data_IF_631008680533
#
_entry.id   IF_631008680533
#
_cell.length_a   1.000
_cell.length_b   1.000
_cell.length_c   1.000
_cell.angle_alpha   90.00
_cell.angle_beta   90.00
_cell.angle_gamma   90.00
#
_symmetry.space_group_name_H-M   'P 1'
#
loop_
_entity.id
_entity.type
_entity.pdbx_description
1 polymer ?
#
# COMPACT_ATOMS: atom_id res chain seq x y z
N UNK A 1 29.40 18.49 33.48
CA UNK A 1 28.26 19.63 33.27
C UNK A 1 26.92 18.82 32.07
N UNK A 2 26.48 18.16 32.67
CA UNK A 2 25.28 17.23 31.80
C UNK A 2 24.65 18.40 31.90
N UNK A 3 23.83 18.59 30.28
CA UNK A 3 22.36 19.55 29.85
C UNK A 3 22.02 18.13 29.26
N UNK A 4 20.69 18.45 29.81
CA UNK A 4 19.57 17.32 29.35
C UNK A 4 19.31 17.70 28.22
N UNK A 5 19.19 17.57 27.43
CA UNK A 5 18.34 16.94 26.07
C UNK A 5 16.51 16.79 25.92
N UNK A 6 15.98 17.69 26.61
CA UNK A 6 14.74 17.47 26.35
C UNK A 6 14.23 16.74 25.36
N UNK A 7 13.58 15.51 25.39
CA UNK A 7 12.73 14.47 24.04
C UNK A 7 11.53 14.60 24.73
N UNK A 8 10.92 15.93 24.17
CA UNK A 8 9.85 15.81 23.78
C UNK A 8 9.65 14.93 23.01
N UNK A 9 9.60 13.47 23.10
CA UNK A 9 8.15 12.54 22.56
C UNK A 9 7.22 12.22 23.15
N UNK A 10 6.19 12.80 22.73
CA UNK A 10 5.02 12.68 23.23
C UNK A 10 4.43 11.51 23.04
N UNK A 11 5.05 9.88 23.80
CA UNK A 11 4.73 8.83 23.46
C UNK A 11 3.47 8.92 24.04
N UNK A 12 2.24 8.63 23.50
CA UNK A 12 0.96 8.76 23.86
C UNK A 12 0.95 6.96 24.21
N UNK A 13 1.58 6.44 24.95
CA UNK A 13 0.85 5.10 25.80
C UNK A 13 -0.78 5.18 25.99
N UNK A 14 -1.10 4.82 23.77
CA UNK A 14 -2.59 5.25 23.61
C UNK A 14 -3.23 3.81 24.09
N UNK A 15 -3.62 3.42 25.29
CA UNK A 15 -4.56 2.33 25.41
C UNK A 15 -5.44 1.78 24.22
N UNK A 16 -5.09 0.64 23.83
CA UNK A 16 -6.05 0.06 22.93
C UNK A 16 -7.62 0.36 22.81
N UNK A 17 -7.88 0.61 22.28
CA UNK A 17 -9.55 1.00 22.23
C UNK A 17 -10.26 -0.75 21.39
N UNK A 18 -10.55 -1.66 22.35
CA UNK A 18 -10.87 -2.74 21.51
C UNK A 18 -12.66 -2.49 20.61
N UNK A 19 -12.56 -3.18 19.94
CA UNK A 19 -14.21 -3.21 18.98
C UNK A 19 -15.04 -3.40 19.63
N UNK A 20 -15.42 -4.05 20.38
CA UNK A 20 -16.65 -4.24 21.33
C UNK A 20 -16.72 -3.14 22.62
N UNK A 21 -15.64 -2.02 22.85
CA UNK A 21 -15.65 -0.73 23.07
C UNK A 21 -15.70 0.38 22.30
N UNK A 22 -15.56 0.60 21.23
CA UNK A 22 -15.89 1.44 20.23
C UNK A 22 -16.85 2.12 19.82
N UNK A 23 -17.12 3.34 20.28
CA UNK A 23 -18.04 3.84 19.80
C UNK A 23 -17.50 4.78 18.49
N UNK A 24 -17.96 4.47 17.63
CA UNK A 24 -16.67 5.09 16.29
C UNK A 24 -17.54 6.74 16.03
N UNK A 25 -18.81 7.17 16.49
CA UNK A 25 -18.77 8.22 16.73
C UNK A 25 -18.58 9.14 17.37
N UNK A 26 -18.49 9.20 18.25
CA UNK A 26 -17.47 9.71 19.08
C UNK A 26 -15.95 9.79 19.41
N UNK A 27 -15.48 8.59 19.04
CA UNK A 27 -14.06 7.98 18.50
C UNK A 27 -13.45 9.54 17.04
N UNK A 28 -14.65 9.35 16.69
CA UNK A 28 -14.28 10.18 15.05
C UNK A 28 -14.62 11.71 15.27
N UNK A 29 -15.79 12.48 16.20
CA UNK A 29 -15.40 13.65 17.03
C UNK A 29 -14.08 13.84 17.80
N UNK A 30 -13.94 13.23 18.86
CA UNK A 30 -12.67 13.43 19.21
C UNK A 30 -11.59 13.84 18.52
N UNK A 31 -11.00 12.63 17.80
CA UNK A 31 -9.90 12.51 16.62
C UNK A 31 -10.59 13.90 15.93
N UNK A 32 -11.29 14.36 15.62
CA UNK A 32 -11.59 15.62 14.49
C UNK A 32 -11.46 16.75 15.50
N UNK A 33 -11.48 16.65 16.53
CA UNK A 33 -11.08 18.37 17.70
C UNK A 33 -9.88 17.95 18.01
N UNK A 34 -8.87 16.79 18.25
CA UNK A 34 -8.02 16.60 18.38
C UNK A 34 -6.89 17.14 16.97
N UNK A 35 -7.35 16.78 16.10
CA UNK A 35 -6.85 17.35 14.62
C UNK A 35 -6.79 18.77 14.43
N UNK A 36 -8.36 19.39 14.93
CA UNK A 36 -8.56 20.40 14.66
C UNK A 36 -7.53 21.72 15.77
N UNK A 37 -7.62 20.98 16.57
CA UNK A 37 -6.90 21.66 17.87
C UNK A 37 -5.44 22.14 17.50
N UNK A 38 -4.86 20.81 17.02
CA UNK A 38 -3.03 20.62 16.96
C UNK A 38 -2.87 21.71 15.70
N UNK A 39 -3.81 21.68 14.74
CA UNK A 39 -3.08 22.28 13.06
C UNK A 39 -3.86 23.80 13.14
N UNK A 40 -5.06 24.15 14.36
CA UNK A 40 -5.59 25.62 14.16
C UNK A 40 -5.25 25.76 12.97
N UNK A 41 -4.71 27.36 12.52
CA UNK A 41 -5.24 27.95 11.46
C UNK A 41 -4.20 27.70 10.40
N UNK A 42 -3.16 26.65 10.65
CA UNK A 42 -1.85 25.84 9.63
C UNK A 42 -2.78 25.15 8.71
N UNK A 43 -1.82 24.29 7.66
CA UNK A 43 -2.09 23.45 6.45
C UNK A 43 -1.79 21.95 7.19
N UNK A 44 -2.48 20.94 6.77
CA UNK A 44 -1.85 19.81 7.49
C UNK A 44 -1.90 18.72 6.03
N UNK A 45 -0.85 18.15 5.66
CA UNK A 45 -0.68 16.93 4.52
C UNK A 45 -1.25 15.85 5.18
N UNK A 46 -1.58 15.05 3.91
CA UNK A 46 -1.74 13.52 4.34
C UNK A 46 -1.30 12.83 2.89
N UNK A 47 -0.68 11.56 3.12
CA UNK A 47 -0.62 10.77 1.53
C UNK A 47 -1.45 9.71 1.58
N UNK A 48 -2.30 9.50 0.48
CA UNK A 48 -3.08 8.47 0.52
C UNK A 48 -3.06 7.74 -0.51
N UNK A 49 -2.83 6.48 0.01
CA UNK A 49 -2.26 5.32 -0.44
C UNK A 49 -2.98 4.21 -1.33
N UNK A 50 -4.60 4.76 -0.94
CA UNK A 50 -5.51 3.88 -1.61
C UNK A 50 -6.10 2.89 -0.33
N UNK A 51 -4.92 2.62 0.52
CA UNK A 51 -5.64 1.78 1.87
C UNK A 51 -6.03 2.33 2.25
N UNK A 52 -7.02 0.88 2.99
CA UNK A 52 -8.17 1.18 4.73
C UNK A 52 -7.97 2.60 5.20
N UNK A 53 -6.46 2.35 5.70
CA UNK A 53 -5.67 3.07 7.03
C UNK A 53 -5.74 4.61 6.40
N UNK A 54 -5.09 4.96 5.06
CA UNK A 54 -4.89 6.34 4.40
C UNK A 54 -6.34 7.48 4.67
N UNK A 55 -7.05 6.07 3.75
CA UNK A 55 -8.64 6.69 3.11
C UNK A 55 -9.40 6.76 4.92
N UNK A 56 -9.13 6.51 6.07
CA UNK A 56 -9.75 6.66 7.54
C UNK A 56 -9.27 7.68 8.17
N UNK A 57 -7.97 8.15 7.59
CA UNK A 57 -7.23 9.28 8.36
C UNK A 57 -7.41 10.22 7.29
N UNK A 58 -7.76 10.08 6.04
CA UNK A 58 -8.12 11.75 4.74
C UNK A 58 -9.36 11.66 5.14
N UNK A 59 -10.22 10.46 5.53
CA UNK A 59 -12.08 11.05 5.95
C UNK A 59 -11.88 12.16 7.17
N UNK A 60 -10.92 11.51 8.11
CA UNK A 60 -11.20 11.82 9.11
C UNK A 60 -10.44 13.52 9.92
N UNK A 61 -9.10 13.69 8.87
CA UNK A 61 -8.61 15.01 8.64
C UNK A 61 -9.35 16.00 8.07
N UNK A 62 -9.90 15.37 6.58
CA UNK A 62 -11.08 16.29 5.81
C UNK A 62 -12.39 16.64 7.08
N UNK A 63 -12.94 15.79 7.74
CA UNK A 63 -14.01 16.36 8.96
C UNK A 63 -13.82 17.60 9.53
N UNK A 64 -11.71 17.44 9.81
CA UNK A 64 -11.35 18.44 10.94
C UNK A 64 -11.04 19.56 10.46
N UNK A 65 -10.76 19.72 8.53
CA UNK A 65 -9.80 20.65 8.58
C UNK A 65 -10.22 21.16 6.85
N UNK A 66 -11.44 20.81 6.27
CA UNK A 66 -11.99 20.89 5.17
C UNK A 66 -11.21 21.33 3.84
N UNK A 67 -10.80 22.29 3.62
CA UNK A 67 -9.90 22.44 2.61
C UNK A 67 -8.35 22.96 2.92
N UNK A 68 -8.28 23.08 4.46
CA UNK A 68 -6.83 22.99 5.13
C UNK A 68 -6.43 21.76 5.00
N UNK A 69 -6.84 20.34 4.61
CA UNK A 69 -6.21 19.62 4.85
C UNK A 69 -5.52 19.60 2.64
N UNK A 70 -4.26 19.10 2.68
CA UNK A 70 -3.68 18.64 1.07
C UNK A 70 -3.67 17.41 1.14
N UNK A 71 -4.66 16.84 0.67
CA UNK A 71 -4.55 15.27 0.61
C UNK A 71 -3.72 14.98 -1.21
N UNK A 72 -2.37 14.45 -1.14
CA UNK A 72 -1.71 13.95 -2.09
C UNK A 72 -1.71 12.71 -2.25
N UNK A 73 -1.85 11.79 -3.64
CA UNK A 73 -1.98 10.25 -3.87
C UNK A 73 -0.38 10.31 -5.16
N UNK A 74 0.48 10.01 -4.51
CA UNK A 74 1.84 9.62 -4.97
C UNK A 74 1.49 8.74 -6.03
N UNK A 75 1.33 9.00 -7.61
CA UNK A 75 1.75 7.95 -8.65
C UNK A 75 3.35 7.87 -8.75
N UNK A 76 3.34 6.79 -8.39
CA UNK A 76 4.83 6.44 -8.55
C UNK A 76 5.11 5.18 -9.51
N UNK A 77 4.13 4.76 -10.55
CA UNK A 77 4.37 3.99 -11.52
C UNK A 77 4.39 2.34 -11.22
N UNK A 78 4.05 2.62 -9.62
CA UNK A 78 4.24 0.58 -9.17
C UNK A 78 2.82 0.40 -9.18
N UNK A 79 2.05 1.04 -9.06
CA UNK A 79 0.02 0.46 -9.05
C UNK A 79 -0.44 -0.32 -10.10
N UNK A 80 -1.47 -0.66 -9.81
CA UNK A 80 -2.79 -1.75 -10.64
C UNK A 80 -2.74 -0.80 -11.11
N UNK A 81 -3.65 -0.99 -12.59
CA UNK A 81 -3.39 0.01 -13.70
C UNK A 81 -4.98 0.80 -13.59
N UNK A 82 -4.61 2.02 -13.44
CA UNK A 82 -5.93 3.23 -13.67
C UNK A 82 -6.30 3.52 -11.83
N UNK A 83 -5.55 2.51 -10.92
CA UNK A 83 -5.46 3.04 -9.55
C UNK A 83 -5.45 4.46 -9.14
N UNK A 84 -4.84 5.19 -9.56
CA UNK A 84 -4.66 6.54 -8.90
C UNK A 84 -5.83 7.32 -9.20
N UNK A 85 -6.37 7.13 -10.70
CA UNK A 85 -7.35 8.03 -11.07
C UNK A 85 -8.86 7.53 -9.93
N UNK A 86 -8.77 6.32 -9.99
CA UNK A 86 -9.77 5.85 -8.98
C UNK A 86 -10.33 5.96 -7.83
N UNK A 87 -9.02 6.22 -6.92
CA UNK A 87 -8.58 6.75 -5.50
C UNK A 87 -9.32 8.50 -5.70
N UNK A 88 -8.54 8.88 -6.77
CA UNK A 88 -9.32 10.43 -6.67
C UNK A 88 -10.65 10.73 -7.15
N UNK A 89 -10.94 9.92 -8.25
CA UNK A 89 -12.25 9.83 -8.09
C UNK A 89 -13.15 9.40 -7.33
N UNK A 90 -13.41 8.26 -6.35
CA UNK A 90 -14.05 8.05 -5.40
C UNK A 90 -13.99 9.29 -4.19
N UNK A 91 -12.89 9.67 -4.11
CA UNK A 91 -12.75 10.73 -2.93
C UNK A 91 -12.99 11.75 -3.51
N UNK A 92 -13.30 12.42 -4.57
CA UNK A 92 -13.76 13.75 -5.10
C UNK A 92 -15.12 13.38 -5.50
N UNK A 93 -15.88 12.18 -5.19
CA UNK A 93 -16.99 11.77 -4.35
C UNK A 93 -17.74 12.09 -2.75
N UNK A 94 -16.62 11.84 -2.48
CA UNK A 94 -17.01 12.32 -1.12
C UNK A 94 -16.42 13.69 -0.61
N UNK A 95 -16.32 14.55 -1.52
CA UNK A 95 -15.91 15.66 -1.29
C UNK A 95 -14.40 16.39 -0.81
N UNK A 96 -13.86 14.92 -0.77
CA UNK A 96 -12.28 15.11 -1.07
C UNK A 96 -11.28 15.37 -2.22
N UNK A 97 -10.88 16.80 -2.21
CA UNK A 97 -10.04 17.09 -3.46
C UNK A 97 -8.80 16.18 -3.02
N UNK A 98 -8.46 15.11 -3.95
CA UNK A 98 -7.25 14.50 -4.15
C UNK A 98 -5.99 14.76 -5.51
N UNK A 99 -4.70 15.36 -5.09
CA UNK A 99 -3.52 15.81 -6.25
C UNK A 99 -3.04 14.59 -6.13
N UNK A 100 -2.71 14.22 -7.25
CA UNK A 100 -2.08 13.10 -8.33
C UNK A 100 -0.97 14.12 -8.47
N UNK A 101 0.34 13.53 -7.75
CA UNK A 101 1.56 13.89 -7.83
C UNK A 101 2.21 12.98 -8.58
N UNK A 102 2.30 13.07 -9.91
CA UNK A 102 3.76 12.44 -11.06
C UNK A 102 5.06 11.75 -10.49
N UNK A 103 5.32 11.07 -10.14
CA UNK A 103 6.66 10.71 -9.33
C UNK A 103 7.58 9.06 -10.26
N UNK A 104 6.69 8.77 -11.03
CA UNK A 104 7.03 7.32 -12.21
C UNK A 104 8.43 7.32 -12.18
N UNK A 105 8.84 8.52 -12.83
CA UNK A 105 10.25 8.42 -13.36
C UNK A 105 11.26 8.79 -12.71
N UNK A 106 11.45 9.08 -10.79
CA UNK A 106 12.10 9.25 -10.00
C UNK A 106 12.30 7.33 -9.14
N UNK A 107 10.79 7.25 -9.25
CA UNK A 107 10.95 5.75 -8.62
C UNK A 107 11.39 4.66 -9.59
N UNK A 108 11.18 4.91 -11.27
CA UNK A 108 11.71 4.09 -12.33
C UNK A 108 13.38 4.12 -12.24
N UNK A 109 13.83 5.27 -12.06
CA UNK A 109 15.33 5.80 -11.85
C UNK A 109 15.86 5.03 -10.90
N UNK A 110 15.28 5.11 -9.52
CA UNK A 110 15.94 4.37 -8.39
C UNK A 110 15.69 2.85 -8.16
N UNK A 111 14.82 2.13 -8.78
CA UNK A 111 14.98 0.92 -9.14
C UNK A 111 16.07 0.26 -10.36
N UNK A 112 16.47 1.02 -11.17
CA UNK A 112 17.08 0.86 -12.50
C UNK A 112 18.44 0.04 -11.91
N UNK A 113 18.25 -1.35 -12.38
CA UNK A 113 19.64 -2.62 -11.99
C UNK A 113 19.38 -3.22 -10.52
N UNK A 114 18.72 -2.65 -9.84
CA UNK A 114 18.21 -3.60 -8.42
C UNK A 114 17.34 -5.00 -8.87
N UNK A 115 17.87 -5.99 -8.61
CA UNK A 115 17.27 -7.32 -8.41
C UNK A 115 16.93 -7.70 -7.38
N UNK A 116 17.60 -7.36 -5.75
CA UNK A 116 17.41 -7.93 -4.55
C UNK A 116 16.08 -7.01 -4.06
N UNK A 117 14.95 -8.04 -3.43
CA UNK A 117 13.80 -7.43 -2.68
C UNK A 117 14.21 -6.53 -1.73
N UNK A 118 15.15 -6.81 -1.11
CA UNK A 118 14.95 -5.59 0.17
C UNK A 118 15.55 -4.47 0.16
N UNK A 119 16.62 -4.39 -1.10
CA UNK A 119 17.26 -3.45 -1.93
C UNK A 119 16.04 -2.81 -2.31
N UNK A 120 15.17 -3.50 -3.23
CA UNK A 120 14.11 -2.46 -3.72
C UNK A 120 12.91 -1.92 -3.60
N UNK A 121 12.60 -2.77 -2.10
CA UNK A 121 11.98 -1.90 -0.47
C UNK A 121 12.71 -0.96 -0.85
N UNK A 122 13.74 -0.90 0.00
CA UNK A 122 14.50 0.39 0.63
C UNK A 122 14.73 1.41 -0.65
N UNK A 123 14.87 0.92 -1.41
CA UNK A 123 14.90 2.11 -2.87
C UNK A 123 13.58 2.93 -2.73
N UNK A 124 12.44 1.74 -3.16
CA UNK A 124 10.86 2.83 -3.05
C UNK A 124 11.22 3.41 -1.58
N UNK A 125 10.82 2.59 -0.79
CA UNK A 125 10.73 3.52 0.50
C UNK A 125 11.88 4.92 0.62
N UNK A 126 12.93 5.23 0.25
CA UNK A 126 13.90 6.00 0.19
C UNK A 126 13.30 7.37 -0.59
N UNK A 127 12.76 6.95 -1.94
CA UNK A 127 12.70 7.17 -2.79
C UNK A 127 11.22 8.27 -2.94
N UNK A 128 10.13 7.50 -1.52
CA UNK A 128 8.90 8.31 -0.96
C UNK A 128 9.22 9.10 -0.64
N UNK A 129 10.01 8.76 0.83
CA UNK A 129 9.80 9.44 1.99
C UNK A 129 10.84 10.63 1.65
N UNK A 130 12.06 10.79 1.10
CA UNK A 130 13.14 11.82 0.99
C UNK A 130 13.11 12.10 0.33
N UNK A 131 12.66 12.05 -1.28
CA UNK A 131 13.14 12.53 -2.80
C UNK A 131 11.35 13.36 -2.74
N UNK A 132 10.56 12.43 -3.01
CA UNK A 132 9.01 12.83 -3.45
C UNK A 132 8.06 13.44 -2.28
N UNK A 133 7.85 12.83 -1.19
CA UNK A 133 7.02 13.35 -0.23
C UNK A 133 7.43 14.37 0.58
N UNK A 134 9.22 14.75 0.79
CA UNK A 134 9.49 15.47 1.55
C UNK A 134 9.71 16.53 0.60
N UNK A 135 10.04 16.40 -0.66
CA UNK A 135 9.65 17.61 -1.57
C UNK A 135 8.05 18.57 -0.95
N UNK A 136 7.23 17.81 -1.71
CA UNK A 136 5.99 17.94 -1.46
C UNK A 136 5.53 18.50 0.11
N UNK A 137 6.20 18.30 0.65
CA UNK A 137 5.78 18.65 2.30
C UNK A 137 6.87 20.42 2.10
N UNK A 138 7.60 20.06 2.06
CA UNK A 138 8.48 21.38 1.69
C UNK A 138 7.68 22.72 1.27
N UNK A 139 7.36 22.18 -0.04
CA UNK A 139 6.38 23.29 -1.13
C UNK A 139 4.86 23.30 -0.45
N UNK A 140 4.63 22.66 -0.09
CA UNK A 140 3.17 22.64 0.86
C UNK A 140 3.04 23.80 1.81
N UNK A 141 4.27 24.26 2.63
CA UNK A 141 4.67 24.86 4.17
C UNK A 141 3.42 24.09 4.95
N UNK A 142 2.92 23.18 4.77
CA UNK A 142 2.26 22.19 6.24
C UNK A 142 3.21 21.98 6.83
N UNK A 143 2.94 22.17 8.47
CA UNK A 143 2.82 21.97 9.67
C UNK A 143 2.76 20.44 9.98
N UNK A 144 2.25 20.27 9.57
CA UNK A 144 1.27 19.22 9.98
C UNK A 144 1.58 17.63 8.85
N UNK A 145 1.56 16.76 9.49
CA UNK A 145 1.57 15.64 8.69
C UNK A 145 0.48 14.39 9.58
N UNK A 146 -0.76 14.05 8.11
CA UNK A 146 -1.81 12.85 9.25
C UNK A 146 -0.92 11.59 8.67
N UNK A 147 -1.34 10.51 9.77
CA UNK A 147 -0.14 9.43 9.02
C UNK A 147 -1.17 8.39 9.27
N UNK A 148 -1.45 7.19 8.76
CA UNK A 148 -2.20 6.02 9.06
C UNK A 148 -2.12 5.04 9.80
N UNK A 149 -0.51 4.80 10.86
CA UNK A 149 -0.64 4.39 12.15
C UNK A 149 -1.92 3.69 12.44
N UNK A 150 -1.54 2.57 12.59
CA UNK A 150 -2.18 1.85 13.33
C UNK A 150 -1.25 0.66 14.66
N UNK A 151 -2.55 0.45 15.48
CA UNK A 151 -1.82 -0.78 16.86
C UNK A 151 -0.91 -1.49 16.57
N UNK A 152 -2.00 -2.41 15.29
CA UNK A 152 -0.89 -3.38 14.35
C UNK A 152 0.59 -3.27 13.77
N UNK A 153 0.95 -2.08 13.75
CA UNK A 153 1.77 -1.72 12.98
C UNK A 153 2.78 -1.45 14.07
N UNK A 154 2.41 -1.19 15.11
CA UNK A 154 3.13 -0.97 16.33
C UNK A 154 3.83 -2.46 17.30
N UNK A 155 2.64 -3.19 17.10
CA UNK A 155 2.74 -4.69 17.83
C UNK A 155 3.81 -5.06 16.91
N UNK A 156 3.62 -5.37 15.46
CA UNK A 156 4.57 -6.15 14.23
C UNK A 156 6.18 -5.29 14.79
N UNK A 157 6.09 -4.18 15.11
CA UNK A 157 7.17 -3.54 14.89
C UNK A 157 8.56 -4.03 16.47
N UNK A 158 7.12 -4.27 17.80
CA UNK A 158 7.73 -4.68 19.08
C UNK A 158 8.05 -5.93 18.93
N UNK A 159 6.92 -6.72 17.77
CA UNK A 159 7.67 -8.22 17.56
C UNK A 159 8.46 -8.27 16.51
N UNK A 160 9.43 -7.43 16.38
CA UNK A 160 10.75 -7.86 15.15
C UNK A 160 10.49 -7.86 14.05
N UNK A 161 9.22 -7.83 13.40
CA UNK A 161 8.15 -8.35 12.53
C UNK A 161 8.07 -7.26 11.20
N UNK A 162 8.32 -5.96 11.87
CA UNK A 162 8.14 -4.97 11.00
C UNK A 162 9.86 -4.09 11.22
N UNK A 163 10.20 -3.44 10.85
CA UNK A 163 11.72 -2.91 11.52
C UNK A 163 11.47 -1.80 12.68
N UNK A 164 10.43 -0.79 11.96
CA UNK A 164 9.58 0.06 12.78
C UNK A 164 8.11 0.33 12.34
N UNK A 165 7.42 1.20 12.90
CA UNK A 165 5.98 1.67 12.75
C UNK A 165 6.14 3.10 11.71
N UNK A 166 7.27 3.62 12.12
CA UNK A 166 7.12 4.96 11.93
C UNK A 166 8.68 4.74 10.76
N UNK A 167 8.41 4.64 9.65
CA UNK A 167 9.34 4.87 8.76
C UNK A 167 10.41 6.09 8.78
N UNK A 168 10.06 7.26 8.94
CA UNK A 168 11.34 8.45 9.37
C UNK A 168 12.16 7.94 10.38
N UNK A 169 11.47 7.46 11.62
CA UNK A 169 12.78 6.49 13.09
C UNK A 169 13.72 5.72 12.26
N UNK A 170 13.13 4.55 10.78
CA UNK A 170 13.76 3.70 10.23
C UNK A 170 15.15 4.45 9.50
N UNK A 171 14.79 5.40 8.79
CA UNK A 171 15.51 6.66 8.25
C UNK A 171 16.39 7.00 8.79
N UNK A 172 16.79 7.22 10.25
CA UNK A 172 17.21 7.88 11.28
C UNK A 172 16.76 9.64 10.90
N UNK A 173 15.33 9.95 10.54
CA UNK A 173 15.18 11.15 10.31
C UNK A 173 14.30 11.62 11.39
N UNK A 174 14.75 12.76 12.25
CA UNK A 174 13.61 13.66 12.85
C UNK A 174 12.55 14.72 11.79
N UNK A 175 11.36 14.14 11.41
CA UNK A 175 10.61 15.01 10.79
C UNK A 175 10.52 16.54 11.14
N UNK A 176 10.53 16.57 12.82
CA UNK A 176 10.41 17.64 12.76
C UNK A 176 11.65 18.90 12.53
N UNK A 177 12.64 18.24 12.74
CA UNK A 177 14.10 18.65 12.29
C UNK A 177 14.21 18.75 10.97
N UNK A 178 14.38 17.68 10.15
CA UNK A 178 13.91 16.97 8.81
C UNK A 178 13.38 18.23 8.43
N UNK A 179 12.13 18.39 8.19
CA UNK A 179 11.13 18.29 7.19
C UNK A 179 10.55 19.82 8.12
N UNK A 180 10.08 20.26 9.55
CA UNK A 180 9.83 21.48 10.01
C UNK A 180 8.18 20.67 10.72
N UNK A 181 7.82 19.50 10.49
CA UNK A 181 5.97 19.07 10.64
C UNK A 181 6.37 18.38 12.01
N UNK A 182 4.95 18.25 12.36
CA UNK A 182 4.91 17.47 13.50
C UNK A 182 3.52 15.99 12.89
N UNK A 183 4.23 14.75 13.19
CA UNK A 183 3.20 13.93 12.46
C UNK A 183 1.71 13.73 13.94
N UNK A 184 0.61 13.42 13.19
CA UNK A 184 -0.40 13.36 13.59
C UNK A 184 -0.95 11.58 13.13
N UNK A 185 -0.86 11.34 14.24
CA UNK A 185 -1.73 9.86 14.00
C UNK A 185 -3.08 9.27 14.58
N UNK A 186 -3.88 9.62 14.47
CA UNK A 186 -5.22 9.73 14.76
C UNK A 186 -6.04 8.07 14.88
N UNK A 187 -5.67 7.15 14.29
CA UNK A 187 -5.59 5.67 14.31
C UNK A 187 -4.87 5.03 15.10
N UNK A 188 -3.75 5.08 15.76
CA UNK A 188 -3.03 4.23 16.73
C UNK A 188 -3.49 3.60 17.87
N UNK A 189 -4.97 4.13 18.31
CA UNK A 189 -5.27 2.98 19.17
C UNK A 189 -5.87 1.64 18.52
N UNK A 190 -6.30 2.09 17.57
CA UNK A 190 -7.20 1.03 16.99
C UNK A 190 -6.59 -0.22 16.28
N UNK A 191 -6.81 -0.86 15.88
CA UNK A 191 -6.32 -2.19 15.31
C UNK A 191 -7.34 -2.70 14.27
N UNK A 192 -7.31 -3.21 13.22
CA UNK A 192 -7.81 -3.12 11.53
C UNK A 192 -9.40 -3.42 11.56
N UNK A 193 -9.68 -4.12 12.32
CA UNK A 193 -11.42 -4.01 12.47
C UNK A 193 -11.93 -2.92 12.98
N UNK A 194 -11.50 -2.29 14.32
CA UNK A 194 -11.40 -0.99 14.53
C UNK A 194 -11.56 0.00 13.70
N UNK A 195 -10.30 0.15 12.71
CA UNK A 195 -10.29 0.87 11.37
C UNK A 195 -11.21 0.91 10.41
N UNK A 196 -11.87 -0.54 10.07
CA UNK A 196 -12.70 -0.74 8.99
C UNK A 196 -14.33 -0.34 9.66
N UNK A 197 -14.58 0.07 10.98
CA UNK A 197 -15.66 0.28 11.84
C UNK A 197 -15.73 1.80 11.55
N UNK A 198 -14.82 2.11 11.78
CA UNK A 198 -14.70 3.69 11.93
C UNK A 198 -14.76 4.34 10.43
N UNK A 199 -14.23 3.15 9.55
CA UNK A 199 -13.99 4.12 8.09
C UNK A 199 -15.70 3.61 7.16
N UNK A 200 -16.52 3.20 7.96
CA UNK A 200 -17.35 2.72 7.32
C UNK A 200 -18.56 4.37 7.96
N UNK A 201 -18.60 4.01 9.30
CA UNK A 201 -19.02 5.77 10.02
C UNK A 201 -18.17 6.41 9.40
N UNK A 202 -17.32 6.65 8.74
CA UNK A 202 -16.81 7.98 7.90
C UNK A 202 -17.67 8.52 6.42
N UNK A 203 -18.08 7.02 6.19
CA UNK A 203 -18.76 7.16 4.57
C UNK A 203 -18.06 6.66 3.47
N UNK A 204 -17.12 5.76 3.89
CA UNK A 204 -16.32 5.15 2.71
C UNK A 204 -16.76 4.03 2.38
N UNK A 205 -17.19 3.56 1.08
CA UNK A 205 -17.53 2.65 0.02
C UNK A 205 -16.99 1.02 0.86
N UNK A 206 -18.18 0.23 0.85
CA UNK A 206 -17.53 -1.31 1.17
C UNK A 206 -16.83 -1.71 0.53
N UNK A 207 -16.37 -1.22 -1.05
CA UNK A 207 -15.40 -1.15 -2.04
C UNK A 207 -13.97 -1.53 -1.32
N UNK A 208 -14.09 -0.61 -0.60
CA UNK A 208 -12.61 -0.01 0.04
C UNK A 208 -11.87 -1.35 1.25
N UNK A 209 -13.38 -1.93 1.46
CA UNK A 209 -12.65 -2.72 2.67
C UNK A 209 -12.84 -4.37 1.97
N UNK A 210 -13.01 -4.50 1.41
CA UNK A 210 -13.44 -5.93 0.63
C UNK A 210 -12.02 -5.69 -0.56
N UNK A 211 -11.10 -4.94 -0.93
CA UNK A 211 -9.71 -5.41 -1.60
C UNK A 211 -8.62 -6.09 -1.03
N UNK A 212 -8.13 -7.32 -1.72
CA UNK A 212 -7.52 -7.61 -1.59
C UNK A 212 -6.08 -6.96 -1.02
N UNK A 213 -5.40 -7.76 -0.11
CA UNK A 213 -3.97 -6.80 0.38
C UNK A 213 -2.85 -6.54 -0.80
N UNK A 214 -2.12 -5.28 -0.93
CA UNK A 214 -1.57 -5.04 -2.19
C UNK A 214 -0.75 -4.78 -1.23
N UNK A 215 1.21 -4.54 -1.45
CA UNK A 215 2.25 -4.74 -0.65
C UNK A 215 2.47 -3.64 -0.24
N UNK A 216 3.51 -2.73 0.05
CA UNK A 216 3.72 -1.55 0.26
C UNK A 216 4.64 -1.22 -1.18
N UNK A 217 5.88 -2.06 -1.78
CA UNK A 217 6.34 -2.20 -3.23
C UNK A 217 5.46 -2.26 -4.15
N UNK A 218 3.81 -2.10 -4.10
CA UNK A 218 3.41 -2.38 -4.96
C UNK A 218 3.46 -3.68 -6.31
N UNK A 219 3.52 -3.70 -7.35
CA UNK A 219 4.06 -4.37 -8.31
C UNK A 219 5.65 -4.50 -8.39
N UNK A 220 6.22 -4.21 -7.88
CA UNK A 220 7.64 -3.96 -7.73
C UNK A 220 7.96 -5.48 -7.08
N UNK A 221 7.12 -5.42 -5.93
CA UNK A 221 7.21 -7.23 -5.20
C UNK A 221 6.70 -8.02 -6.10
N UNK A 222 6.00 -8.09 -6.93
CA UNK A 222 5.45 -8.86 -7.86
C UNK A 222 6.46 -9.54 -9.18
N UNK A 223 7.84 -8.69 -9.55
CA UNK A 223 8.33 -8.87 -10.42
C UNK A 223 9.73 -9.56 -9.84
N UNK A 224 10.04 -10.98 -10.01
CA UNK A 224 11.23 -11.43 -9.69
C UNK A 224 12.36 -10.74 -10.58
N UNK A 225 13.50 -10.40 -10.58
CA UNK A 225 14.52 -9.23 -10.99
C UNK A 225 14.01 -8.10 -10.96
N UNK A 226 15.29 -7.52 -11.85
CA UNK A 226 14.80 -5.85 -12.08
C UNK A 226 13.27 -5.40 -12.65
N UNK A 227 12.93 -4.09 -12.06
CA UNK A 227 11.93 -3.84 -12.41
C UNK A 227 11.78 -2.45 -13.54
N UNK A 228 11.54 -2.81 -14.63
CA UNK A 228 11.03 -1.64 -16.17
C UNK A 228 9.69 -1.65 -16.56
N UNK A 229 9.73 -0.39 -17.26
CA UNK A 229 8.45 -0.41 -17.41
C UNK A 229 8.01 -1.22 -18.24
N UNK A 230 8.51 -2.07 -19.69
CA UNK A 230 7.89 -3.17 -19.88
C UNK A 230 7.17 -4.24 -19.02
N UNK A 231 8.39 -5.04 -18.10
CA UNK A 231 7.85 -5.60 -17.16
C UNK A 231 6.83 -5.31 -16.27
N UNK A 232 6.81 -3.59 -15.86
CA UNK A 232 5.47 -3.57 -14.84
C UNK A 232 4.29 -3.45 -15.52
N UNK A 233 3.88 -2.76 -17.63
CA UNK A 233 3.39 -3.35 -17.85
C UNK A 233 2.63 -4.60 -17.85
N UNK A 234 3.35 -5.44 -17.82
CA UNK A 234 3.31 -6.68 -18.24
C UNK A 234 2.76 -7.41 -17.25
N UNK A 235 3.19 -7.10 -15.97
CA UNK A 235 2.47 -7.78 -14.86
C UNK A 235 1.09 -6.77 -14.07
N UNK A 236 1.14 -5.59 -14.36
CA UNK A 236 -0.29 -4.94 -14.45
C UNK A 236 -1.30 -5.18 -14.89
N UNK A 237 -0.85 -6.09 -16.24
CA UNK A 237 -2.09 -6.38 -17.15
C UNK A 237 -2.41 -7.80 -16.53
N UNK A 238 -1.42 -8.40 -16.67
CA UNK A 238 -1.95 -10.12 -15.54
C UNK A 238 -2.11 -10.14 -14.28
N UNK A 239 -2.20 -8.79 -13.64
CA UNK A 239 -2.79 -8.91 -12.73
C UNK A 239 -4.58 -8.58 -12.59
N UNK A 240 -4.51 -7.59 -14.00
CA UNK A 240 -5.73 -7.10 -13.58
C UNK A 240 -6.74 -8.47 -14.10
N UNK A 241 -6.01 -9.11 -15.19
CA UNK A 241 -6.71 -10.18 -15.48
C UNK A 241 -6.93 -11.42 -14.35
N UNK A 242 -5.79 -11.63 -13.76
CA UNK A 242 -6.04 -11.96 -12.45
C UNK A 242 -7.05 -12.14 -11.56
N UNK A 243 -7.03 -10.95 -11.12
CA UNK A 243 -8.04 -10.06 -10.45
C UNK A 243 -9.63 -10.28 -10.67
N UNK A 244 -9.68 -10.33 -11.77
CA UNK A 244 -11.08 -10.22 -12.34
C UNK A 244 -11.64 -11.71 -12.55
N UNK A 245 -10.72 -12.36 -12.93
CA UNK A 245 -10.68 -13.75 -12.69
C UNK A 245 -11.46 -14.51 -11.40
N UNK A 246 -10.24 -14.47 -10.72
CA UNK A 246 -10.21 -14.97 -9.20
C UNK A 246 -11.30 -14.44 -8.28
N UNK A 247 -11.77 -13.56 -8.26
CA UNK A 247 -12.61 -12.47 -7.43
C UNK A 247 -13.73 -12.98 -6.52
N UNK A 248 -14.58 -13.88 -7.56
CA UNK A 248 -15.59 -15.13 -7.05
C UNK A 248 -14.99 -15.90 -6.37
N UNK A 249 -13.69 -16.28 -6.17
CA UNK A 249 -13.01 -17.38 -5.00
C UNK A 249 -13.09 -17.30 -3.70
N UNK A 250 -13.29 -15.94 -3.25
CA UNK A 250 -13.08 -15.31 -1.93
C UNK A 250 -11.71 -15.57 -1.16
N UNK A 251 -10.33 -16.05 -2.08
CA UNK A 251 -9.56 -16.24 -1.24
C UNK A 251 -9.09 -15.07 -0.96
N UNK A 252 -8.13 -15.36 0.16
CA UNK A 252 -7.42 -14.05 0.67
C UNK A 252 -6.73 -13.25 0.35
N UNK A 253 -5.93 -13.88 -0.76
CA UNK A 253 -5.23 -12.62 -1.80
C UNK A 253 -4.78 -13.95 -2.76
N UNK A 254 -5.19 -13.33 -4.18
CA UNK A 254 -4.48 -13.53 -5.17
C UNK A 254 -3.42 -12.95 -6.19
N UNK A 255 -2.40 -13.07 -7.02
CA UNK A 255 -1.80 -12.21 -7.84
C UNK A 255 -1.17 -13.30 -8.90
N UNK A 256 -0.58 -12.30 -9.90
CA UNK A 256 0.17 -12.40 -10.59
C UNK A 256 1.53 -12.02 -10.48
N UNK A 257 2.13 -13.01 -10.68
CA UNK A 257 4.35 -12.63 -10.33
C UNK A 257 4.97 -13.05 -12.05
N UNK A 258 5.70 -11.77 -12.20
CA UNK A 258 6.36 -12.43 -13.49
C UNK A 258 7.86 -12.96 -12.65
N UNK A 259 8.56 -13.86 -13.61
CA UNK A 259 9.56 -14.63 -13.53
C UNK A 259 10.62 -13.76 -14.28
N UNK A 260 12.03 -13.97 -13.43
CA UNK A 260 13.08 -13.37 -14.40
C UNK A 260 13.25 -14.11 -15.43
N UNK A 261 13.31 -15.44 -15.43
CA UNK A 261 14.11 -16.26 -16.77
C UNK A 261 12.66 -16.66 -17.60
N UNK A 262 13.03 -16.35 -18.89
CA UNK A 262 12.50 -16.78 -20.02
C UNK A 262 12.62 -17.80 -20.62
N UNK A 263 10.91 -18.52 -20.90
CA UNK A 263 10.76 -19.72 -21.44
C UNK A 263 10.86 -20.35 -23.08
N UNK A 264 10.42 -20.78 -23.28
CA UNK A 264 10.36 -21.33 -24.65
C UNK A 264 8.56 -21.79 -25.01
N UNK A 265 8.61 -20.99 -25.86
CA UNK A 265 6.59 -21.15 -26.16
C UNK A 265 6.74 -21.32 -27.77
N UNK A 266 5.80 -21.64 -28.19
CA UNK A 266 4.90 -21.50 -29.55
C UNK A 266 3.86 -20.41 -29.86
N UNK A 267 4.60 -19.25 -30.89
CA UNK A 267 3.86 -17.88 -31.05
C UNK A 267 3.76 -17.97 -32.50
N UNK A 268 2.67 -18.17 -33.13
CA UNK A 268 2.11 -18.61 -34.65
C UNK A 268 3.16 -19.79 -34.93
N UNK A 269 2.98 -20.59 -34.81
CA UNK A 269 3.52 -21.82 -35.28
C UNK A 269 4.81 -21.99 -35.10
N UNK A 270 5.67 -20.72 -34.66
CA UNK A 270 6.92 -20.19 -34.35
C UNK A 270 7.82 -20.57 -32.90
N UNK A 271 8.99 -20.68 -32.81
CA UNK A 271 9.59 -21.41 -31.38
C UNK A 271 10.31 -19.76 -30.82
N UNK A 272 9.66 -19.59 -29.79
CA UNK A 272 9.80 -17.96 -29.54
C UNK A 272 10.34 -18.65 -27.89
N UNK A 273 11.22 -17.12 -27.10
CA UNK A 273 11.41 -17.26 -26.14
C UNK A 273 10.46 -16.18 -25.24
N UNK A 274 9.93 -16.28 -24.52
CA UNK A 274 8.43 -15.63 -23.72
C UNK A 274 8.65 -15.59 -22.57
N UNK A 275 7.81 -14.54 -21.79
CA UNK A 275 7.52 -14.56 -20.28
C UNK A 275 7.25 -15.55 -19.95
N UNK A 276 7.00 -15.73 -18.64
CA UNK A 276 6.63 -17.06 -17.60
C UNK A 276 5.78 -16.16 -16.66
N UNK A 277 4.24 -15.86 -16.76
CA UNK A 277 3.58 -15.85 -15.33
C UNK A 277 3.54 -16.93 -14.21
N UNK A 278 3.53 -16.28 -13.12
CA UNK A 278 3.09 -17.20 -11.99
C UNK A 278 1.93 -17.05 -11.55
N UNK A 279 1.02 -17.46 -10.87
CA UNK A 279 -0.58 -17.55 -10.52
C UNK A 279 -0.59 -17.69 -9.22
N UNK A 280 -0.37 -17.09 -8.01
CA UNK A 280 -0.49 -17.34 -6.79
C UNK A 280 -1.96 -17.20 -6.28
N UNK A 281 -2.65 -17.88 -5.61
CA UNK A 281 -3.94 -17.97 -4.83
C UNK A 281 -4.02 -18.53 -3.56
N UNK A 282 -4.06 -17.66 -2.97
CA UNK A 282 -3.76 -18.38 -1.60
C UNK A 282 -5.32 -18.39 -0.16
N UNK A 283 -5.49 -19.18 0.67
CA UNK A 283 -6.20 -19.17 1.60
C UNK A 283 -5.55 -18.96 2.84
N UNK A 284 -6.15 -17.94 3.72
CA UNK A 284 -5.13 -17.81 5.01
C UNK A 284 -6.22 -16.43 5.84
N UNK A 285 -5.97 -17.46 7.06
CA UNK A 285 -6.58 -16.64 7.93
C UNK A 285 -6.19 -15.16 8.94
N UNK A 286 -4.59 -15.24 8.86
CA UNK A 286 -3.73 -14.47 9.66
C UNK A 286 -2.35 -13.56 8.88
N UNK A 287 -2.59 -14.47 7.61
CA UNK A 287 -1.33 -14.51 6.69
C UNK A 287 -0.03 -14.56 7.23
N UNK A 288 0.02 -15.98 8.63
CA UNK A 288 1.54 -16.12 8.80
C UNK A 288 1.18 -17.81 8.20
N UNK A 289 0.49 -18.06 8.14
CA UNK A 289 -0.24 -19.59 7.00
C UNK A 289 -0.81 -19.61 6.17
N UNK A 290 -0.42 -19.87 4.87
CA UNK A 290 -1.21 -19.91 4.10
C UNK A 290 -0.67 -21.37 3.09
N UNK A 291 -2.57 -22.14 2.57
CA UNK A 291 -2.41 -22.78 1.75
C UNK A 291 -2.93 -22.42 0.10
N UNK A 292 -2.29 -22.82 -1.20
CA UNK A 292 -2.88 -22.56 -2.16
C UNK A 292 -4.32 -22.95 -2.55
N UNK A 293 -5.27 -22.04 -2.53
CA UNK A 293 -6.83 -22.19 -3.08
C UNK A 293 -6.56 -22.94 -4.12
N UNK A 294 -7.79 -24.44 -3.95
CA UNK A 294 -8.35 -25.25 -4.60
C UNK A 294 -9.16 -24.28 -5.43
N UNK A 295 -8.69 -23.66 -6.93
CA UNK A 295 -9.23 -23.26 -8.16
C UNK A 295 -9.41 -24.56 -9.33
N UNK A 296 -10.61 -24.52 -9.68
CA UNK A 296 -11.02 -25.56 -10.88
C UNK A 296 -9.73 -25.72 -11.97
N UNK A 297 -9.71 -26.67 -12.16
CA UNK A 297 -8.77 -26.80 -13.40
C UNK A 297 -8.96 -25.71 -14.40
N UNK A 298 -10.41 -25.85 -15.18
CA UNK A 298 -10.59 -25.51 -16.21
C UNK A 298 -10.89 -23.99 -16.13
N UNK A 299 -11.35 -23.39 -15.27
CA UNK A 299 -11.05 -22.06 -14.57
C UNK A 299 -9.34 -21.30 -14.73
N UNK A 300 -8.23 -22.33 -14.36
CA UNK A 300 -6.65 -22.12 -14.71
C UNK A 300 -6.18 -22.08 -15.83
N UNK A 301 -6.99 -23.05 -16.62
CA UNK A 301 -6.60 -22.98 -17.96
C UNK A 301 -7.08 -21.89 -18.93
N UNK A 302 -8.39 -21.61 -18.69
CA UNK A 302 -8.95 -20.08 -19.16
C UNK A 302 -8.47 -19.12 -18.83
N UNK A 303 -7.68 -18.83 -17.37
CA UNK A 303 -6.98 -17.94 -16.90
C UNK A 303 -5.71 -18.02 -17.50
N UNK A 304 -5.17 -19.13 -18.15
CA UNK A 304 -3.73 -19.20 -18.89
C UNK A 304 -3.91 -18.58 -20.34
N UNK A 305 -5.00 -18.58 -20.97
CA UNK A 305 -5.61 -18.82 -22.34
C UNK A 305 -5.25 -17.14 -21.86
N UNK A 306 -6.46 -16.61 -21.30
CA UNK A 306 -6.54 -15.16 -21.34
C UNK A 306 -5.06 -14.39 -21.15
N UNK A 307 -4.49 -14.23 -20.13
CA UNK A 307 -3.01 -14.02 -19.86
C UNK A 307 -2.05 -14.03 -21.22
N UNK A 308 -2.20 -15.16 -22.00
CA UNK A 308 -1.40 -15.57 -23.02
C UNK A 308 -1.71 -14.80 -23.98
N UNK A 309 -3.17 -14.83 -24.36
CA UNK A 309 -3.70 -13.92 -25.80
C UNK A 309 -3.70 -12.57 -25.15
N UNK A 310 -3.87 -11.97 -24.33
CA UNK A 310 -3.96 -10.41 -23.96
C UNK A 310 -2.45 -9.48 -23.24
N UNK A 311 -1.54 -10.46 -22.93
CA UNK A 311 -0.35 -9.75 -22.47
C UNK A 311 0.54 -10.12 -23.56
N UNK A 312 1.16 -9.35 -24.62
CA UNK A 312 2.48 -9.69 -25.17
C UNK A 312 3.46 -10.10 -24.90
N UNK A 313 4.10 -10.78 -25.14
CA UNK A 313 5.52 -11.40 -24.57
C UNK A 313 5.55 -12.67 -23.85
N UNK A 314 3.86 -12.52 -22.89
CA UNK A 314 4.08 -14.01 -22.20
C UNK A 314 3.66 -15.46 -23.39
N UNK A 315 4.16 -16.40 -22.70
CA UNK A 315 4.13 -18.01 -23.18
C UNK A 315 4.25 -18.96 -22.59
N UNK A 316 3.93 -18.49 -21.11
CA UNK A 316 3.98 -19.88 -20.35
C UNK A 316 3.25 -19.09 -18.97
N UNK A 317 2.28 -19.81 -17.94
CA UNK A 317 1.55 -19.65 -16.80
C UNK A 317 1.63 -20.64 -16.17
N UNK A 318 2.19 -20.50 -14.84
CA UNK A 318 2.06 -21.41 -13.77
C UNK A 318 1.10 -21.21 -12.61
N UNK A 319 0.96 -22.30 -11.78
CA UNK A 319 -0.05 -22.35 -10.46
C UNK A 319 0.94 -22.54 -9.14
N UNK A 320 1.12 -22.15 -8.37
CA UNK A 320 1.73 -22.08 -6.72
C UNK A 320 1.36 -23.29 -6.29
N UNK A 321 1.67 -24.41 -5.98
CA UNK A 321 0.90 -25.17 -4.94
C UNK A 321 1.38 -25.44 -3.60
N UNK A 322 2.66 -24.66 -3.37
CA UNK A 322 3.46 -24.60 -2.13
C UNK A 322 2.66 -24.11 -0.89
N UNK A 323 2.69 -24.47 0.12
CA UNK A 323 2.38 -23.64 1.45
C UNK A 323 3.23 -22.45 1.81
N UNK A 324 2.75 -21.86 2.82
CA UNK A 324 3.45 -21.23 3.79
C UNK A 324 3.16 -21.55 5.09
N UNK A 325 4.21 -21.96 5.25
CA UNK A 325 5.82 -22.19 5.47
C UNK A 325 5.76 -23.31 4.54
N UNK A 326 6.79 -23.47 3.40
CA UNK A 326 8.11 -22.59 3.58
C UNK A 326 7.90 -21.47 2.50
N UNK A 327 7.02 -21.35 1.66
CA UNK A 327 6.29 -20.24 0.69
C UNK A 327 6.22 -19.40 1.03
N UNK A 328 6.30 -17.48 0.83
CA UNK A 328 5.83 -16.75 1.21
C UNK A 328 4.62 -16.00 0.23
N UNK A 329 3.54 -15.34 0.91
CA UNK A 329 2.36 -15.20 -0.49
C UNK A 329 3.12 -14.35 -1.00
N UNK A 330 3.78 -12.83 -1.24
CA UNK A 330 4.42 -11.97 -1.80
C UNK A 330 5.62 -12.63 -2.73
N UNK A 331 5.72 -12.55 -3.42
CA UNK A 331 7.24 -13.18 -4.22
C UNK A 331 8.52 -12.60 -3.73
N UNK A 332 8.24 -11.45 -3.28
CA UNK A 332 9.88 -11.22 -2.86
C UNK A 332 9.10 -9.62 -2.19
#
# INVERSE_FOLDING_TARGET
>A
MNARRGQVTIQFMSKEIKISELNTEQFINEKVDQIRSAVGDGIAINALSGGVDSSVVTMIGHKALGGKLRTVFIENGLMREGEPRRVAELFSELGVKVEIIDARQEFLSALKGITDPEEKREAITQTFYKKVFGRIVRESQAKHLLQGTILTDIDETVAGIKRQHNVFEQLGIDPQEAFGYQILEPLIQLRKDGVRKAGRACGLPSELFDRIPFPGPALAARIIGEVTEDRLDTVRKATTIVEKTLRDTKAFQYMAILHKDRVTGMVDGKREFGQQIEIRCWDSVDARTATPTEVPFSTLTSLAEDIISQVTGVVSVTYNVATKPPSTIEAI
#
